data_IF_165085159702
#
_entry.id   IF_165085159702
#
_cell.length_a   1.000
_cell.length_b   1.000
_cell.length_c   1.000
_cell.angle_alpha   90.00
_cell.angle_beta   90.00
_cell.angle_gamma   90.00
#
_symmetry.space_group_name_H-M   'P 1'
#
loop_
_entity.id
_entity.type
_entity.pdbx_description
1 polymer ?
#
# COMPACT_ATOMS: atom_id res chain seq x y z
N UNK A 1 -18.45 -26.11 -9.51
CA UNK A 1 -19.24 -25.12 -9.22
C UNK A 1 -19.93 -24.48 -7.82
N UNK A 2 -20.34 -23.61 -7.05
CA UNK A 2 -20.54 -23.24 -6.13
C UNK A 2 -22.19 -23.80 -5.86
N UNK A 3 -22.69 -23.63 -7.18
CA UNK A 3 -24.32 -23.60 -7.80
C UNK A 3 -24.36 -25.25 -8.01
N UNK A 4 -23.45 -26.36 -8.31
CA UNK A 4 -23.65 -27.79 -8.38
C UNK A 4 -23.40 -28.38 -6.74
N UNK A 5 -22.51 -27.85 -5.72
CA UNK A 5 -22.74 -27.84 -4.23
C UNK A 5 -23.90 -27.48 -3.96
N UNK A 6 -24.87 -26.66 -4.34
CA UNK A 6 -25.62 -26.49 -3.54
C UNK A 6 -27.26 -27.11 -4.32
N UNK A 7 -27.06 -27.68 -4.89
CA UNK A 7 -27.91 -29.10 -5.75
C UNK A 7 -27.52 -29.75 -5.31
N UNK A 8 -26.19 -30.35 -4.72
CA UNK A 8 -25.80 -31.34 -3.95
C UNK A 8 -26.94 -31.35 -2.45
N UNK A 9 -26.38 -30.46 -2.05
CA UNK A 9 -27.08 -29.72 -0.56
C UNK A 9 -28.47 -29.99 -0.21
N UNK A 10 -29.33 -29.85 -1.89
CA UNK A 10 -30.76 -29.56 -1.68
C UNK A 10 -31.27 -31.56 -1.32
N UNK A 11 -30.39 -32.16 -2.54
CA UNK A 11 -30.53 -33.45 -2.18
C UNK A 11 -30.22 -34.02 -0.91
N UNK A 12 -29.47 -33.72 0.17
CA UNK A 12 -28.96 -33.65 1.36
C UNK A 12 -29.95 -33.57 2.42
N UNK A 13 -30.99 -32.78 1.98
CA UNK A 13 -31.82 -31.61 2.69
C UNK A 13 -31.66 -30.79 3.41
N UNK A 14 -30.64 -30.01 2.91
CA UNK A 14 -30.07 -29.06 3.35
C UNK A 14 -30.65 -27.61 2.84
N UNK A 15 -30.90 -26.68 3.29
CA UNK A 15 -31.56 -25.43 3.57
C UNK A 15 -30.19 -24.53 2.83
N UNK A 16 -31.03 -23.33 2.52
CA UNK A 16 -29.92 -22.09 1.77
C UNK A 16 -28.70 -21.99 3.31
N UNK A 17 -29.61 -21.98 4.47
CA UNK A 17 -28.83 -21.39 5.55
C UNK A 17 -28.07 -22.30 5.66
N UNK A 18 -28.23 -23.33 6.40
CA UNK A 18 -27.06 -24.61 6.46
C UNK A 18 -26.37 -24.54 5.50
N UNK A 19 -26.53 -24.80 4.31
CA UNK A 19 -25.58 -25.03 3.32
C UNK A 19 -24.45 -23.61 3.50
N UNK A 20 -24.38 -22.52 3.56
CA UNK A 20 -23.99 -21.32 3.78
C UNK A 20 -23.54 -21.38 4.99
N UNK A 21 -23.67 -21.65 6.59
CA UNK A 21 -23.05 -22.50 7.56
C UNK A 21 -21.99 -23.47 7.05
N UNK A 22 -22.28 -24.48 6.87
CA UNK A 22 -21.44 -25.46 6.19
C UNK A 22 -20.45 -24.42 5.30
N UNK A 23 -20.65 -23.79 4.25
CA UNK A 23 -19.51 -23.46 3.28
C UNK A 23 -18.81 -22.60 4.45
N UNK A 24 -19.09 -21.41 4.97
CA UNK A 24 -18.59 -20.76 6.43
C UNK A 24 -17.25 -21.99 7.41
N UNK A 25 -17.86 -22.66 8.07
CA UNK A 25 -17.50 -23.68 8.60
C UNK A 25 -16.62 -24.24 8.15
N UNK A 26 -16.66 -24.99 6.82
CA UNK A 26 -15.74 -25.82 6.15
C UNK A 26 -14.70 -24.55 5.31
N UNK A 27 -14.64 -23.71 5.46
CA UNK A 27 -13.61 -22.83 4.48
C UNK A 27 -12.81 -22.23 6.04
N UNK A 28 -13.40 -22.17 7.34
CA UNK A 28 -12.56 -21.56 8.78
C UNK A 28 -11.71 -22.91 9.00
N UNK A 29 -11.90 -23.71 8.72
CA UNK A 29 -10.84 -24.88 8.80
C UNK A 29 -9.76 -25.19 7.61
N UNK A 30 -10.31 -24.28 6.37
CA UNK A 30 -9.39 -24.78 5.42
C UNK A 30 -9.66 -26.38 4.46
N UNK A 31 -10.51 -26.83 4.64
CA UNK A 31 -11.01 -27.76 4.32
C UNK A 31 -11.44 -27.70 3.05
N UNK A 32 -12.67 -26.73 2.60
CA UNK A 32 -12.47 -25.72 1.09
C UNK A 32 -11.80 -24.90 1.02
N UNK A 33 -12.38 -24.20 -0.19
CA UNK A 33 -12.30 -22.22 0.03
C UNK A 33 -13.67 -22.05 -0.89
N UNK A 34 -14.72 -21.54 0.17
CA UNK A 34 -15.56 -21.06 -0.85
C UNK A 34 -15.10 -19.32 -0.81
N UNK A 35 -14.61 -19.14 -2.49
CA UNK A 35 -14.25 -17.41 -2.78
C UNK A 35 -15.45 -16.37 -2.56
N UNK A 36 -16.41 -16.80 -2.48
CA UNK A 36 -17.60 -16.01 -2.58
C UNK A 36 -17.70 -15.37 -0.94
N UNK A 37 -16.74 -15.97 0.26
CA UNK A 37 -16.85 -15.27 1.19
C UNK A 37 -15.93 -14.12 1.36
N UNK A 38 -15.50 -13.99 0.46
CA UNK A 38 -14.36 -13.00 -0.08
C UNK A 38 -14.45 -12.09 -1.12
N UNK A 39 -15.09 -12.41 -2.24
CA UNK A 39 -15.93 -11.54 -3.22
C UNK A 39 -17.37 -12.72 -3.40
N UNK A 40 -18.26 -11.49 -2.95
CA UNK A 40 -19.68 -11.84 -2.89
C UNK A 40 -20.27 -12.79 -4.57
N UNK A 41 -20.12 -11.76 -5.51
CA UNK A 41 -20.39 -12.75 -6.49
C UNK A 41 -19.59 -13.16 -7.03
N UNK A 42 -18.77 -13.95 -6.59
CA UNK A 42 -17.60 -15.62 -7.38
C UNK A 42 -18.63 -16.74 -6.98
N UNK A 43 -19.00 -17.37 -7.89
CA UNK A 43 -19.53 -18.82 -7.50
C UNK A 43 -18.36 -20.07 -7.72
N UNK A 44 -17.52 -19.57 -6.95
CA UNK A 44 -16.07 -20.40 -6.73
C UNK A 44 -15.62 -21.32 -5.50
N UNK A 45 -16.17 -22.39 -5.53
CA UNK A 45 -15.77 -23.04 -4.39
C UNK A 45 -14.64 -24.05 -4.72
N UNK A 46 -13.85 -24.06 -3.79
CA UNK A 46 -12.52 -25.40 -4.27
C UNK A 46 -12.58 -26.57 -3.09
N UNK A 47 -13.18 -27.53 -3.76
CA UNK A 47 -13.27 -28.30 -2.36
C UNK A 47 -12.16 -29.19 -2.37
N UNK A 48 -11.17 -29.19 -3.37
CA UNK A 48 -9.45 -29.95 -2.52
C UNK A 48 -8.19 -28.78 -2.67
N UNK A 49 -8.23 -27.56 -1.57
CA UNK A 49 -7.35 -27.22 -1.57
C UNK A 49 -6.14 -27.34 -1.62
N UNK A 50 -5.83 -28.31 -1.24
CA UNK A 50 -3.68 -28.54 -1.39
C UNK A 50 -3.95 -29.02 -3.00
N UNK A 51 -4.47 -29.74 -3.26
CA UNK A 51 -4.03 -29.61 -5.08
C UNK A 51 -4.69 -28.82 -5.80
N UNK A 52 -5.33 -27.80 -5.42
CA UNK A 52 -5.15 -26.34 -5.91
C UNK A 52 -4.44 -25.54 -5.72
N UNK A 53 -4.05 -26.05 -4.60
CA UNK A 53 -2.63 -24.53 -4.04
C UNK A 53 -1.20 -25.33 -4.36
N UNK A 54 -0.76 -26.32 -5.01
CA UNK A 54 -0.03 -26.98 -5.45
C UNK A 54 0.10 -26.91 -6.92
N UNK A 55 -1.02 -26.55 -7.70
CA UNK A 55 -1.09 -26.01 -9.22
C UNK A 55 -0.98 -24.69 -9.28
N UNK A 56 -1.20 -24.06 -8.12
CA UNK A 56 -0.46 -22.71 -8.17
C UNK A 56 0.33 -22.41 -8.03
N UNK A 57 1.22 -22.97 -7.32
CA UNK A 57 2.98 -22.75 -7.33
C UNK A 57 3.39 -22.92 -8.40
N UNK A 58 3.13 -23.84 -9.47
CA UNK A 58 3.32 -24.09 -10.78
C UNK A 58 3.63 -22.44 -11.18
N UNK A 59 2.58 -21.42 -11.23
CA UNK A 59 2.62 -20.15 -11.68
C UNK A 59 3.44 -19.15 -11.11
N UNK A 60 3.34 -19.25 -9.58
CA UNK A 60 4.34 -18.59 -9.04
C UNK A 60 5.90 -19.06 -8.73
N UNK A 61 6.07 -20.08 -9.04
CA UNK A 61 7.69 -20.61 -9.16
C UNK A 61 7.58 -21.29 -10.73
N UNK A 62 7.43 -20.17 -11.52
CA UNK A 62 7.49 -20.38 -12.85
C UNK A 62 8.56 -20.39 -13.51
N UNK A 63 9.08 -20.92 -14.55
CA UNK A 63 10.64 -20.94 -14.55
C UNK A 63 11.34 -21.10 -15.92
N UNK A 64 10.02 -21.30 -16.87
CA UNK A 64 9.68 -21.10 -18.41
C UNK A 64 10.88 -20.46 -18.90
N UNK A 65 11.68 -19.62 -18.42
CA UNK A 65 12.41 -18.20 -19.21
C UNK A 65 11.98 -17.66 -19.56
N UNK A 66 10.54 -17.16 -19.91
CA UNK A 66 9.55 -16.43 -20.47
C UNK A 66 9.71 -15.07 -19.62
N UNK A 67 10.75 -14.59 -19.97
CA UNK A 67 10.97 -12.99 -18.93
C UNK A 67 9.66 -12.45 -19.22
N UNK A 68 8.75 -12.00 -20.21
CA UNK A 68 7.44 -11.27 -20.52
C UNK A 68 6.54 -11.94 -19.00
N UNK A 69 6.63 -13.05 -18.57
CA UNK A 69 5.80 -13.71 -17.23
C UNK A 69 6.83 -13.20 -16.22
N UNK A 70 8.03 -13.84 -16.33
CA UNK A 70 8.74 -13.54 -14.59
C UNK A 70 9.48 -12.48 -14.66
N UNK A 71 9.79 -11.54 -15.29
CA UNK A 71 9.75 -9.72 -15.22
C UNK A 71 8.47 -8.90 -15.01
N UNK A 72 7.64 -9.08 -15.71
CA UNK A 72 6.49 -8.11 -15.86
C UNK A 72 5.18 -8.58 -15.05
N UNK A 73 5.66 -9.65 -14.45
CA UNK A 73 4.32 -10.23 -14.44
C UNK A 73 2.87 -10.88 -15.39
N UNK A 74 2.86 -10.41 -16.53
CA UNK A 74 2.03 -10.49 -17.89
C UNK A 74 2.00 -12.08 -17.74
N UNK A 75 1.02 -12.68 -17.86
CA UNK A 75 0.72 -14.15 -18.00
C UNK A 75 -0.76 -13.94 -19.30
N UNK A 76 0.15 -14.16 -20.49
CA UNK A 76 -0.90 -14.55 -21.58
C UNK A 76 -1.33 -15.82 -21.36
N UNK A 77 -2.97 -15.53 -22.35
CA UNK A 77 -4.26 -16.66 -22.12
C UNK A 77 -3.21 -18.02 -22.40
N UNK A 78 -2.24 -18.25 -23.53
CA UNK A 78 -1.84 -19.62 -23.96
C UNK A 78 -0.93 -19.75 -22.83
N UNK A 79 -0.14 -18.93 -21.76
CA UNK A 79 0.82 -19.18 -20.98
C UNK A 79 0.53 -20.18 -19.94
N UNK A 80 -1.34 -18.98 -19.47
CA UNK A 80 -2.22 -20.02 -18.42
C UNK A 80 -2.31 -21.11 -18.46
N UNK A 81 -2.67 -21.74 -20.00
CA UNK A 81 -3.05 -22.95 -20.54
C UNK A 81 -2.17 -23.79 -20.60
N UNK A 82 -1.28 -23.21 -20.70
CA UNK A 82 -0.03 -24.09 -20.36
C UNK A 82 0.45 -24.35 -19.13
N UNK A 83 0.08 -23.59 -18.10
CA UNK A 83 0.69 -24.00 -16.48
C UNK A 83 -0.80 -24.58 -16.41
N UNK A 84 -2.15 -24.74 -16.36
CA UNK A 84 -3.06 -25.08 -15.68
C UNK A 84 -4.38 -25.97 -16.60
N UNK A 85 -3.85 -26.30 -17.43
CA UNK A 85 -4.63 -27.25 -18.53
C UNK A 85 -3.61 -28.62 -18.72
N UNK A 86 -3.20 -29.07 -17.87
CA UNK A 86 -2.26 -30.82 -17.94
C UNK A 86 -3.41 -31.65 -18.41
N UNK A 87 -4.96 -31.59 -18.34
CA UNK A 87 -6.22 -33.11 -18.55
C UNK A 87 -6.94 -31.58 -18.50
N UNK A 88 -8.18 -32.63 -19.40
CA UNK A 88 -9.07 -32.26 -20.40
C UNK A 88 -9.57 -31.76 -19.62
N UNK A 89 -10.12 -32.18 -17.78
CA UNK A 89 -11.02 -31.50 -17.13
C UNK A 89 -10.55 -29.86 -16.15
N UNK A 90 -9.41 -29.55 -16.76
CA UNK A 90 -8.50 -28.41 -16.10
C UNK A 90 -9.29 -27.36 -16.82
N UNK A 91 -8.85 -26.00 -16.39
CA UNK A 91 -9.61 -24.65 -17.02
C UNK A 91 -8.71 -23.77 -16.24
N UNK A 92 -7.77 -23.52 -16.74
CA UNK A 92 -6.91 -21.86 -16.15
C UNK A 92 -8.11 -21.22 -15.84
N UNK A 93 -8.91 -20.50 -16.71
CA UNK A 93 -10.43 -19.86 -16.74
C UNK A 93 -10.33 -19.95 -14.59
N UNK A 94 -10.53 -20.68 -14.16
CA UNK A 94 -11.06 -20.97 -12.98
C UNK A 94 -9.95 -20.81 -12.35
N UNK A 95 -8.75 -21.00 -12.18
CA UNK A 95 -7.60 -20.18 -11.15
C UNK A 95 -7.74 -19.08 -11.54
N UNK A 96 -8.08 -17.92 -12.88
CA UNK A 96 -7.53 -17.00 -13.17
C UNK A 96 -8.57 -16.16 -12.63
N UNK A 97 -9.99 -16.72 -12.28
CA UNK A 97 -10.90 -16.56 -12.07
C UNK A 97 -10.72 -16.37 -10.51
N UNK A 98 -10.08 -17.10 -9.74
CA UNK A 98 -9.69 -17.14 -8.44
C UNK A 98 -8.99 -16.22 -8.15
N UNK A 99 -7.66 -15.98 -8.43
CA UNK A 99 -6.83 -14.76 -8.43
C UNK A 99 -7.38 -13.63 -8.50
N UNK A 100 -8.09 -13.19 -9.34
CA UNK A 100 -9.14 -11.83 -10.04
C UNK A 100 -9.98 -11.89 -8.87
N UNK A 101 -10.88 -12.76 -7.76
CA UNK A 101 -11.46 -12.90 -6.84
C UNK A 101 -10.83 -12.39 -5.59
N UNK A 102 -9.38 -12.93 -5.99
CA UNK A 102 -8.75 -12.08 -4.49
C UNK A 102 -8.00 -10.90 -4.90
N UNK A 103 -7.94 -9.86 -5.70
CA UNK A 103 -7.14 -9.29 -6.07
C UNK A 103 -5.92 -9.22 -6.73
N UNK A 104 -5.62 -9.97 -6.92
CA UNK A 104 -4.11 -11.09 -7.19
C UNK A 104 -3.74 -11.02 -9.04
N UNK A 105 -4.46 -11.01 -9.58
CA UNK A 105 -4.65 -10.75 -11.35
C UNK A 105 -5.80 -9.76 -11.20
N UNK A 106 -5.46 -9.06 -12.72
CA UNK A 106 -6.29 -8.47 -13.27
C UNK A 106 -6.52 -8.65 -14.67
N UNK A 107 -7.45 -9.21 -15.50
CA UNK A 107 -6.89 -9.48 -17.03
C UNK A 107 -7.09 -8.01 -17.66
N UNK A 108 -6.12 -8.23 -18.66
CA UNK A 108 -5.43 -7.54 -19.80
C UNK A 108 -6.14 -7.36 -20.91
N UNK A 109 -6.67 -6.83 -21.44
CA UNK A 109 -7.28 -6.40 -22.89
C UNK A 109 -6.19 -6.46 -24.18
N UNK A 110 -6.36 -6.69 -25.55
CA UNK A 110 -5.66 -6.29 -26.52
C UNK A 110 -5.49 -4.63 -26.59
N UNK A 111 -4.47 -4.08 -26.57
CA UNK A 111 -4.03 -2.53 -26.49
C UNK A 111 -4.03 -2.19 -25.20
N UNK A 112 -4.05 -2.77 -24.22
CA UNK A 112 -3.96 -2.21 -23.01
C UNK A 112 -2.52 -2.83 -22.23
N UNK A 113 -1.66 -3.38 -22.90
CA UNK A 113 0.12 -3.94 -22.91
C UNK A 113 0.30 -3.69 -24.20
N UNK A 114 1.83 -3.20 -24.02
CA UNK A 114 2.57 -2.99 -25.34
C UNK A 114 2.67 -4.35 -25.71
N UNK A 115 2.34 -5.67 -25.59
CA UNK A 115 2.48 -6.27 -26.97
C UNK A 115 1.13 -6.54 -27.17
N UNK A 116 0.34 -7.02 -28.29
CA UNK A 116 -1.01 -6.59 -28.55
C UNK A 116 -1.37 -8.10 -28.84
N UNK A 117 -1.71 -8.31 -26.91
CA UNK A 117 -2.04 -10.36 -26.55
C UNK A 117 -3.12 -10.15 -25.42
N UNK A 118 -4.16 -10.92 -25.23
CA UNK A 118 -4.26 -10.88 -24.46
C UNK A 118 -3.89 -11.66 -22.79
N UNK A 119 -4.13 -11.08 -21.85
CA UNK A 119 -3.40 -12.01 -20.67
C UNK A 119 -3.83 -11.23 -19.36
N UNK A 120 -3.30 -11.45 -18.35
CA UNK A 120 -3.66 -11.35 -16.75
C UNK A 120 -2.04 -10.65 -16.57
N UNK A 121 -2.38 -9.41 -15.56
CA UNK A 121 -1.67 -9.30 -14.83
C UNK A 121 -1.40 -9.40 -13.22
N UNK A 122 -0.61 -10.22 -12.99
CA UNK A 122 0.13 -10.78 -11.78
C UNK A 122 1.30 -10.32 -11.38
N UNK A 123 1.29 -9.15 -10.30
CA UNK A 123 2.75 -9.05 -10.01
C UNK A 123 3.57 -9.65 -9.41
N UNK A 124 2.78 -10.62 -8.61
CA UNK A 124 3.73 -11.48 -7.62
C UNK A 124 4.68 -12.84 -8.50
N UNK A 125 4.02 -13.12 -9.66
CA UNK A 125 5.05 -14.09 -10.91
C UNK A 125 6.57 -12.99 -10.90
N UNK A 126 6.63 -11.43 -10.61
CA UNK A 126 8.06 -11.45 -10.74
C UNK A 126 8.71 -12.14 -9.72
N UNK A 127 10.10 -12.71 -10.21
CA UNK A 127 11.34 -12.56 -9.74
C UNK A 127 12.03 -11.95 -8.79
N UNK A 128 12.27 -10.80 -9.76
CA UNK A 128 13.58 -9.32 -9.46
C UNK A 128 13.57 -8.86 -8.22
N UNK A 129 14.80 -8.32 -7.74
CA UNK A 129 14.65 -8.24 -7.01
C UNK A 129 14.42 -6.80 -6.82
N UNK A 130 13.60 -6.27 -5.74
CA UNK A 130 13.14 -4.68 -5.48
C UNK A 130 13.68 -3.94 -5.82
N UNK A 131 13.44 -2.85 -5.88
CA UNK A 131 14.00 -1.54 -5.88
C UNK A 131 13.68 -0.69 -4.82
N UNK A 132 14.77 -0.40 -3.86
CA UNK A 132 14.97 -0.05 -2.70
C UNK A 132 14.99 1.94 -2.43
N UNK A 133 15.43 2.10 -3.67
CA UNK A 133 15.60 3.51 -3.23
C UNK A 133 14.15 4.12 -4.28
N UNK A 134 13.89 5.81 -3.23
CA UNK A 134 12.45 6.30 -3.77
C UNK A 134 13.66 7.48 -4.05
N UNK A 135 12.38 8.26 -5.08
CA UNK A 135 12.89 9.40 -5.50
C UNK A 135 12.61 10.54 -4.49
N UNK A 136 13.18 11.51 -4.64
CA UNK A 136 12.26 13.05 -3.44
C UNK A 136 11.53 13.57 -3.87
N UNK A 137 11.37 13.92 -4.68
CA UNK A 137 10.36 14.97 -5.65
C UNK A 137 9.43 14.39 -6.81
N UNK A 138 9.22 12.98 -6.31
CA UNK A 138 8.35 11.92 -6.90
C UNK A 138 7.24 12.77 -6.14
N UNK A 139 5.52 12.17 -6.72
CA UNK A 139 4.32 11.84 -6.01
C UNK A 139 4.47 10.35 -5.47
N UNK A 140 4.46 10.63 -4.10
CA UNK A 140 4.05 9.71 -2.77
C UNK A 140 2.62 9.55 -2.64
N UNK A 141 2.05 8.15 -2.30
CA UNK A 141 0.99 8.03 -1.87
C UNK A 141 1.47 7.42 -0.41
N UNK A 142 1.25 7.68 0.86
CA UNK A 142 1.26 7.33 2.15
C UNK A 142 0.33 6.69 2.98
N UNK A 143 -0.04 5.49 3.55
CA UNK A 143 -1.37 4.77 4.09
C UNK A 143 -0.90 4.21 5.45
N UNK A 144 -1.84 4.04 6.47
CA UNK A 144 -1.05 3.53 7.65
C UNK A 144 -1.19 2.07 7.56
N UNK A 145 -2.23 1.20 6.66
CA UNK A 145 -2.15 -0.14 6.50
C UNK A 145 -0.78 -0.85 5.37
N UNK A 146 -0.70 -1.53 5.99
CA UNK A 146 0.31 -2.58 4.85
C UNK A 146 -1.15 -3.56 3.56
N UNK A 147 -1.75 -2.71 2.92
CA UNK A 147 -2.38 -3.39 1.59
C UNK A 147 -1.40 -4.10 1.17
N UNK A 148 -1.83 -5.41 0.76
CA UNK A 148 -1.22 -6.30 0.29
C UNK A 148 -0.24 -5.72 -1.21
N UNK A 149 1.13 -5.96 -1.61
CA UNK A 149 1.98 -5.21 -2.81
C UNK A 149 0.90 -5.67 -4.17
N UNK A 150 0.30 -6.87 -4.14
CA UNK A 150 -0.66 -7.55 -5.24
C UNK A 150 -1.96 -6.57 -5.20
N UNK A 151 -2.84 -6.39 -4.18
CA UNK A 151 -4.13 -5.84 -4.30
C UNK A 151 -3.93 -4.36 -4.67
N UNK A 152 -2.77 -3.80 -4.44
CA UNK A 152 -2.71 -2.16 -5.13
C UNK A 152 -2.30 -2.45 -6.31
N UNK A 153 -1.55 -2.75 -6.58
CA UNK A 153 -0.43 -2.98 -7.89
C UNK A 153 -1.71 -3.50 -8.61
N UNK A 154 -2.39 -4.43 -8.25
CA UNK A 154 -3.71 -4.98 -9.97
C UNK A 154 -4.46 -3.80 -9.26
N UNK A 155 -5.47 -3.43 -8.66
CA UNK A 155 -6.50 -2.77 -8.32
C UNK A 155 -6.06 -1.72 -9.27
N UNK A 156 -4.83 -0.85 -9.07
CA UNK A 156 -4.50 0.49 -9.76
C UNK A 156 -4.40 0.38 -10.99
N UNK A 157 -3.43 -0.94 -11.42
CA UNK A 157 -3.41 -0.84 -12.92
C UNK A 157 -4.72 -1.06 -13.89
N UNK A 158 -5.78 -2.02 -13.18
CA UNK A 158 -7.33 -2.17 -13.56
C UNK A 158 -7.78 -1.18 -13.92
N UNK A 159 -7.85 -0.43 -12.98
CA UNK A 159 -8.64 1.30 -12.84
C UNK A 159 -8.12 2.07 -13.99
N UNK A 160 -6.78 1.76 -13.79
CA UNK A 160 -5.77 3.23 -14.44
C UNK A 160 -6.25 3.28 -15.74
N UNK A 161 -6.33 1.98 -15.99
CA UNK A 161 -5.76 1.41 -17.90
C UNK A 161 -7.16 1.47 -18.17
N UNK A 162 -8.76 1.32 -17.65
CA UNK A 162 -9.95 1.31 -17.80
C UNK A 162 -10.28 2.67 -17.82
N UNK A 163 -9.62 3.66 -17.13
CA UNK A 163 -9.65 5.41 -16.72
C UNK A 163 -9.05 6.10 -17.77
N UNK A 164 -7.71 5.56 -18.49
CA UNK A 164 -7.04 6.10 -19.57
C UNK A 164 -6.49 5.53 -20.55
N UNK A 165 -7.89 5.34 -21.10
CA UNK A 165 -7.55 4.20 -22.63
C UNK A 165 -6.47 4.48 -23.60
N UNK A 166 -5.28 6.07 -23.09
CA UNK A 166 -4.26 6.21 -24.10
C UNK A 166 -3.21 5.56 -23.38
N UNK A 167 -3.05 5.20 -21.82
CA UNK A 167 -1.70 4.46 -21.55
C UNK A 167 -1.88 2.86 -21.72
N UNK A 168 -0.53 1.78 -21.53
CA UNK A 168 -0.64 0.64 -22.00
C UNK A 168 0.20 0.24 -20.57
N UNK A 169 0.13 -0.93 -20.15
CA UNK A 169 1.16 -1.71 -19.62
C UNK A 169 2.51 -1.92 -20.11
N UNK A 170 3.60 -1.52 -19.99
CA UNK A 170 4.91 -1.80 -20.43
C UNK A 170 5.64 -3.15 -19.84
N UNK A 171 5.59 -4.21 -20.93
CA UNK A 171 6.49 -5.40 -20.57
C UNK A 171 7.39 -5.29 -21.75
N UNK A 172 8.13 -4.22 -21.86
CA UNK A 172 9.55 -4.16 -23.33
C UNK A 172 10.93 -3.90 -22.78
N UNK A 173 10.80 -3.63 -20.92
CA UNK A 173 11.83 -3.29 -20.29
C UNK A 173 11.56 -4.13 -18.74
N UNK A 174 12.64 -4.51 -18.43
CA UNK A 174 12.73 -5.62 -17.03
C UNK A 174 12.53 -4.92 -15.93
N UNK A 175 11.18 -5.30 -15.45
CA UNK A 175 11.28 -3.56 -13.92
C UNK A 175 11.41 -4.79 -12.23
N UNK A 176 11.87 -4.26 -11.49
CA UNK A 176 12.19 -4.92 -10.37
C UNK A 176 10.41 -5.66 -10.28
N UNK A 177 10.58 -6.46 -8.85
CA UNK A 177 9.36 -6.83 -8.63
C UNK A 177 8.08 -5.95 -8.05
N UNK A 178 8.93 -5.00 -7.33
CA UNK A 178 8.01 -4.00 -6.88
C UNK A 178 7.38 -2.78 -7.80
N UNK A 179 7.87 -2.76 -8.94
CA UNK A 179 7.61 -1.44 -10.21
C UNK A 179 6.41 -2.37 -10.86
N UNK A 180 5.59 -1.42 -11.42
CA UNK A 180 5.20 -1.57 -12.48
C UNK A 180 5.20 0.11 -13.37
N UNK A 181 5.49 -0.61 -14.65
CA UNK A 181 5.87 0.17 -15.86
C UNK A 181 4.26 0.69 -16.94
N UNK A 182 3.94 2.10 -16.98
CA UNK A 182 3.38 2.63 -17.86
C UNK A 182 3.82 3.46 -19.33
N UNK A 183 3.40 2.90 -20.10
CA UNK A 183 3.41 3.68 -21.82
C UNK A 183 2.40 4.19 -22.34
N UNK A 184 2.81 5.04 -23.23
CA UNK A 184 2.19 5.29 -24.21
C UNK A 184 1.82 4.25 -25.57
N UNK A 185 0.66 4.10 -26.36
CA UNK A 185 0.46 3.17 -27.43
C UNK A 185 1.64 3.34 -28.82
N UNK A 186 2.75 4.71 -28.25
CA UNK A 186 3.44 4.60 -29.30
C UNK A 186 5.12 4.04 -28.40
N UNK A 187 5.21 3.29 -27.49
CA UNK A 187 5.85 3.23 -26.25
C UNK A 187 6.79 4.00 -25.68
N UNK A 188 6.29 5.28 -25.71
CA UNK A 188 6.78 6.52 -25.03
C UNK A 188 6.10 6.44 -23.46
N UNK A 189 7.49 6.23 -22.54
CA UNK A 189 7.06 6.14 -21.20
C UNK A 189 6.44 6.96 -20.40
N UNK A 190 5.13 6.62 -20.07
CA UNK A 190 4.44 7.66 -19.39
C UNK A 190 4.99 7.68 -17.65
N UNK A 191 4.74 6.78 -17.03
CA UNK A 191 5.16 6.85 -15.34
C UNK A 191 5.33 5.42 -15.09
N UNK A 192 6.50 5.12 -13.83
CA UNK A 192 6.34 3.96 -12.97
C UNK A 192 5.34 4.61 -11.68
N UNK A 193 4.77 3.06 -11.20
CA UNK A 193 4.40 2.56 -10.09
C UNK A 193 5.42 1.99 -9.38
N UNK A 194 6.12 2.64 -8.14
CA UNK A 194 6.67 2.07 -7.26
C UNK A 194 6.19 1.18 -5.64
N UNK A 195 6.31 0.21 -5.11
CA UNK A 195 5.28 -0.20 -4.04
C UNK A 195 6.72 -0.33 -3.04
N UNK A 196 6.43 0.80 -1.94
CA UNK A 196 7.69 0.53 -1.17
C UNK A 196 7.14 0.30 0.11
N UNK A 197 6.02 -0.64 0.39
CA UNK A 197 5.46 -1.30 2.01
C UNK A 197 4.56 -0.02 2.26
N UNK A 198 4.32 0.82 3.20
CA UNK A 198 3.37 1.93 3.20
C UNK A 198 3.34 3.35 2.39
N UNK A 199 3.83 3.05 1.43
CA UNK A 199 4.52 3.90 0.81
C UNK A 199 4.32 3.46 -0.66
N UNK A 200 3.54 4.42 -1.56
CA UNK A 200 3.83 3.92 -3.15
C UNK A 200 4.70 5.63 -3.71
N UNK A 201 5.07 4.88 -4.63
CA UNK A 201 5.96 5.96 -5.43
C UNK A 201 5.33 6.14 -6.81
N UNK A 202 4.57 7.28 -7.67
CA UNK A 202 4.78 7.47 -8.51
C UNK A 202 6.08 8.25 -9.76
N UNK A 203 6.37 7.93 -9.94
CA UNK A 203 7.88 8.78 -10.85
C UNK A 203 7.53 9.10 -12.30
N UNK A 204 7.18 10.00 -12.58
CA UNK A 204 7.32 10.90 -13.99
C UNK A 204 8.35 10.75 -14.56
N UNK A 205 8.34 10.58 -16.07
CA UNK A 205 9.47 11.43 -17.06
C UNK A 205 9.62 12.57 -17.12
N UNK A 206 10.07 13.42 -18.17
CA UNK A 206 10.41 14.36 -18.38
C UNK A 206 9.31 15.24 -19.43
N UNK A 207 7.79 14.34 -18.80
CA UNK A 207 6.36 14.99 -19.32
C UNK A 207 6.34 16.36 -19.59
N UNK A 208 5.76 17.09 -20.66
CA UNK A 208 4.74 18.44 -21.11
C UNK A 208 4.27 18.19 -19.83
N UNK A 209 3.92 19.91 -19.27
CA UNK A 209 2.83 20.35 -18.48
C UNK A 209 1.35 19.77 -18.22
N UNK A 210 1.05 19.65 -19.70
CA UNK A 210 -0.27 19.46 -19.76
C UNK A 210 -0.58 17.88 -19.45
N UNK A 211 0.57 17.20 -20.19
CA UNK A 211 0.28 16.23 -19.89
C UNK A 211 0.34 15.16 -18.85
N UNK A 212 1.47 16.20 -17.86
CA UNK A 212 1.64 15.36 -16.03
C UNK A 212 0.65 16.03 -15.87
N UNK A 213 -0.18 17.02 -15.78
CA UNK A 213 -1.55 17.41 -14.84
C UNK A 213 -2.22 16.33 -15.26
N UNK A 214 -2.83 15.94 -17.03
CA UNK A 214 -3.67 14.95 -16.99
C UNK A 214 -3.57 13.42 -16.65
N UNK A 215 -2.41 13.34 -16.35
CA UNK A 215 -1.68 11.87 -15.87
C UNK A 215 -1.64 11.70 -14.09
N UNK A 216 -1.47 12.81 -13.93
CA UNK A 216 -1.21 12.79 -12.04
C UNK A 216 -2.78 13.40 -11.74
N UNK A 217 -3.66 13.77 -12.55
CA UNK A 217 -5.13 14.03 -11.98
C UNK A 217 -5.65 12.63 -12.52
N UNK A 218 -5.53 11.70 -12.82
CA UNK A 218 -6.26 10.30 -12.94
C UNK A 218 -5.17 9.46 -12.27
N UNK A 219 -4.17 9.20 -11.90
CA UNK A 219 -3.85 8.67 -10.75
C UNK A 219 -4.24 8.75 -9.38
N UNK A 220 -4.73 10.35 -8.69
CA UNK A 220 -4.90 10.41 -7.87
C UNK A 220 -6.09 10.47 -7.58
N UNK A 221 -7.10 10.99 -8.62
CA UNK A 221 -8.24 9.65 -8.95
C UNK A 221 -8.42 8.10 -8.25
N UNK A 222 -7.51 7.97 -9.40
CA UNK A 222 -7.73 5.82 -9.27
C UNK A 222 -7.22 5.91 -7.31
N UNK A 223 -6.08 6.26 -6.89
CA UNK A 223 -5.50 6.00 -5.49
C UNK A 223 -6.92 6.47 -5.15
N UNK A 224 -8.07 7.77 -4.88
CA UNK A 224 -8.83 7.92 -3.94
C UNK A 224 -10.12 6.41 -4.22
N UNK A 225 -10.38 6.33 -5.21
CA UNK A 225 -11.39 4.96 -5.34
C UNK A 225 -10.64 3.72 -4.63
N UNK A 226 -9.32 3.04 -4.71
CA UNK A 226 -8.92 2.42 -4.10
C UNK A 226 -9.19 2.39 -2.73
N UNK A 227 -8.45 3.25 -1.92
CA UNK A 227 -8.50 4.11 -0.79
C UNK A 227 -10.03 4.06 -0.24
N UNK A 228 -10.91 4.37 -0.86
CA UNK A 228 -12.02 4.26 -0.33
C UNK A 228 -13.05 2.95 -0.51
N UNK A 229 -12.41 2.29 -1.05
CA UNK A 229 -13.22 0.58 -0.91
C UNK A 229 -12.92 0.42 0.38
N UNK A 230 -11.99 0.78 1.47
CA UNK A 230 -11.40 0.18 3.12
C UNK A 230 -11.40 1.19 3.90
N UNK A 231 -11.16 1.11 4.78
CA UNK A 231 -11.16 1.98 5.87
C UNK A 231 -9.68 2.53 6.28
N UNK A 232 -8.65 2.26 5.13
CA UNK A 232 -7.25 2.92 5.25
C UNK A 232 -7.55 4.39 4.75
N UNK A 233 -6.58 5.47 6.03
CA UNK A 233 -6.09 6.29 6.08
C UNK A 233 -4.81 6.74 5.08
N UNK A 234 -4.96 7.72 4.79
CA UNK A 234 -4.18 7.89 3.58
C UNK A 234 -3.54 9.37 3.62
N UNK A 235 -2.65 9.78 2.88
CA UNK A 235 -2.26 11.41 2.37
C UNK A 235 -1.15 11.23 1.37
N UNK A 236 -1.16 12.15 0.46
CA UNK A 236 0.17 12.42 -0.79
C UNK A 236 1.32 13.58 0.25
N UNK A 237 2.57 12.92 -0.81
CA UNK A 237 3.61 13.30 -0.02
C UNK A 237 4.44 13.57 -0.79
N UNK A 238 5.76 14.61 -0.96
CA UNK A 238 6.81 14.61 -1.48
C UNK A 238 7.77 14.10 -0.12
N UNK A 239 9.34 13.65 -0.33
CA UNK A 239 10.40 13.35 0.49
C UNK A 239 11.04 14.08 0.67
N UNK A 240 11.48 14.72 1.76
CA UNK A 240 12.27 15.51 2.05
C UNK A 240 13.88 15.69 1.70
N UNK A 241 14.48 16.90 1.14
CA UNK A 241 16.27 16.54 0.61
C UNK A 241 17.03 16.00 1.77
N UNK A 242 16.58 15.87 2.73
CA UNK A 242 17.63 15.77 3.93
C UNK A 242 17.56 14.56 3.77
N UNK A 243 16.89 13.63 3.09
CA UNK A 243 16.83 12.00 3.00
C UNK A 243 18.22 11.98 2.04
N UNK A 244 18.53 12.73 1.29
CA UNK A 244 19.71 12.20 -0.10
C UNK A 244 20.79 11.85 0.71
N UNK A 245 21.21 12.07 2.03
CA UNK A 245 22.29 11.62 2.50
C UNK A 245 22.38 10.38 3.47
N UNK A 246 21.49 9.90 3.31
CA UNK A 246 21.23 8.36 4.57
C UNK A 246 21.24 7.56 3.68
N UNK A 247 22.13 6.63 3.62
CA UNK A 247 22.43 5.29 2.56
C UNK A 247 21.11 4.64 2.23
N UNK A 248 21.23 4.07 1.24
CA UNK A 248 20.29 2.98 0.72
C UNK A 248 19.56 2.19 1.22
N UNK A 249 19.23 2.37 2.56
CA UNK A 249 18.51 0.87 2.88
C UNK A 249 17.89 1.57 4.14
N UNK A 250 17.38 2.95 4.36
CA UNK A 250 16.79 3.20 5.51
C UNK A 250 15.41 4.32 4.92
N UNK A 251 14.12 3.25 5.60
CA UNK A 251 12.85 4.35 5.02
C UNK A 251 12.65 5.54 6.06
N UNK A 252 13.94 5.89 6.94
CA UNK A 252 13.39 7.13 7.28
C UNK A 252 13.46 8.51 6.33
N UNK A 253 12.63 8.34 5.96
CA UNK A 253 12.52 9.48 4.91
C UNK A 253 11.61 10.75 5.99
N UNK A 254 11.86 11.48 5.98
CA UNK A 254 11.19 12.94 6.29
C UNK A 254 10.25 13.06 5.03
N UNK A 255 9.18 13.50 5.34
CA UNK A 255 7.93 13.37 3.83
C UNK A 255 7.54 15.11 3.95
N UNK A 256 6.72 15.40 3.23
CA UNK A 256 5.98 16.74 3.48
C UNK A 256 4.81 16.60 2.49
N UNK A 257 3.97 16.73 3.50
CA UNK A 257 2.49 16.46 3.13
C UNK A 257 1.77 17.47 1.90
N UNK A 258 1.28 17.22 0.69
CA UNK A 258 0.86 17.60 -0.32
C UNK A 258 -0.75 17.82 0.06
N UNK A 259 -1.15 19.28 -0.25
CA UNK A 259 -0.56 20.46 -1.30
C UNK A 259 0.71 20.41 -0.30
N UNK A 260 1.51 21.11 -0.74
CA UNK A 260 3.57 21.64 -0.10
C UNK A 260 2.55 23.03 0.36
N UNK A 261 2.65 23.01 1.64
CA UNK A 261 2.49 24.80 2.07
C UNK A 261 3.86 24.72 3.14
N UNK A 262 5.08 24.01 3.15
CA UNK A 262 6.12 24.53 3.90
C UNK A 262 7.26 25.25 3.50
N UNK A 263 7.65 26.16 4.05
CA UNK A 263 8.53 26.83 3.67
C UNK A 263 10.14 26.13 4.16
N UNK A 264 10.01 24.95 3.58
CA UNK A 264 11.59 23.91 3.80
C UNK A 264 12.52 24.49 3.41
N UNK A 265 13.47 25.09 3.69
CA UNK A 265 15.08 25.72 3.22
C UNK A 265 15.41 24.68 2.44
N UNK A 266 15.76 23.39 2.94
CA UNK A 266 16.53 22.33 2.76
C UNK A 266 16.05 21.62 0.90
N UNK A 267 14.55 21.61 1.10
CA UNK A 267 13.98 21.05 -0.56
C UNK A 267 13.68 22.41 -1.16
N UNK A 268 13.99 23.46 -0.71
CA UNK A 268 13.75 24.68 -1.63
C UNK A 268 15.58 24.92 -2.23
N UNK A 269 16.35 24.34 -1.26
CA UNK A 269 17.78 24.68 -1.98
C UNK A 269 17.98 23.44 -3.02
N UNK A 270 17.42 22.21 -2.66
CA UNK A 270 18.21 21.08 -3.42
C UNK A 270 16.95 20.91 -4.93
N UNK A 271 16.04 21.28 -4.94
CA UNK A 271 14.84 21.26 -5.75
C UNK A 271 15.39 22.07 -7.12
N UNK A 272 15.08 21.81 -8.27
CA UNK A 272 15.40 22.38 -9.22
C UNK A 272 14.21 22.83 -9.97
N UNK A 273 14.05 24.05 -10.85
CA UNK A 273 12.83 24.58 -11.19
C UNK A 273 11.85 23.69 -11.73
N UNK A 274 12.53 22.60 -12.39
CA UNK A 274 11.24 21.52 -13.13
C UNK A 274 10.72 20.84 -11.88
N UNK A 275 11.22 20.40 -10.60
CA UNK A 275 10.90 19.69 -9.81
C UNK A 275 9.58 20.84 -9.11
N UNK A 276 10.08 22.17 -8.68
CA UNK A 276 9.28 22.99 -8.40
C UNK A 276 7.97 23.50 -8.72
N UNK A 277 7.97 23.09 -10.28
CA UNK A 277 6.83 22.85 -11.20
C UNK A 277 6.13 21.62 -11.03
N UNK A 278 6.68 20.43 -10.94
CA UNK A 278 6.04 19.15 -10.91
C UNK A 278 4.66 19.17 -9.20
N UNK A 279 5.75 20.02 -8.49
CA UNK A 279 5.71 19.79 -6.90
C UNK A 279 3.59 20.98 -7.22
N UNK A 280 4.02 21.82 -7.99
CA UNK A 280 2.91 22.85 -8.15
C UNK A 280 1.49 22.38 -8.51
N UNK A 281 1.76 21.43 -9.59
CA UNK A 281 0.86 20.69 -10.29
C UNK A 281 0.38 19.27 -9.55
N UNK A 282 1.15 19.02 -8.53
CA UNK A 282 0.46 17.57 -7.46
C UNK A 282 -0.46 18.34 -6.86
N UNK A 283 0.47 19.28 -6.40
CA UNK A 283 -0.35 20.52 -5.04
C UNK A 283 -1.98 20.85 -5.87
N UNK A 284 -1.97 21.25 -7.04
CA UNK A 284 -3.35 21.93 -7.49
C UNK A 284 -4.11 20.88 -7.82
N UNK A 285 -3.92 19.77 -7.95
CA UNK A 285 -4.47 18.47 -8.41
C UNK A 285 -5.39 18.16 -7.26
N UNK A 286 -4.22 18.11 -5.98
CA UNK A 286 -4.38 17.50 -4.74
C UNK A 286 -5.44 19.05 -4.24
N UNK A 287 -5.77 20.03 -3.91
CA UNK A 287 -6.75 20.97 -3.91
C UNK A 287 -7.55 20.68 -4.56
N UNK A 288 -7.60 20.31 -5.83
CA UNK A 288 -9.02 19.76 -6.21
C UNK A 288 -9.98 18.83 -5.91
N UNK A 289 -9.08 18.11 -6.28
CA UNK A 289 -9.37 16.21 -5.36
C UNK A 289 -8.87 16.22 -3.98
N UNK A 290 -9.75 16.48 -2.94
CA UNK A 290 -9.35 16.62 -1.77
C UNK A 290 -10.08 15.36 -1.14
N UNK A 291 -8.93 14.74 -0.18
CA UNK A 291 -8.74 13.92 0.57
C UNK A 291 -9.86 14.37 1.76
N UNK A 292 -11.13 13.36 2.04
CA UNK A 292 -12.04 13.40 3.01
C UNK A 292 -11.78 13.36 4.44
N UNK A 293 -11.57 14.19 5.07
CA UNK A 293 -11.07 14.53 6.78
C UNK A 293 -11.20 13.14 7.43
N UNK A 294 -12.24 11.91 7.01
CA UNK A 294 -11.74 11.20 8.03
C UNK A 294 -11.07 10.08 7.35
N UNK A 295 -10.98 10.08 6.06
CA UNK A 295 -9.69 9.55 5.79
C UNK A 295 -8.50 9.88 5.69
N UNK A 296 -8.30 11.07 6.22
CA UNK A 296 -7.08 12.02 6.23
C UNK A 296 -5.60 11.02 7.32
N UNK A 297 -5.09 10.63 6.59
CA UNK A 297 -3.54 9.64 7.38
C UNK A 297 -2.44 11.55 8.21
N UNK A 298 -3.51 11.46 9.65
CA UNK A 298 -2.71 12.23 10.55
C UNK A 298 -0.99 12.22 10.79
N UNK A 299 -0.37 12.78 10.50
CA UNK A 299 1.04 12.01 10.43
C UNK A 299 1.64 12.08 12.07
N UNK A 300 1.30 11.33 12.82
CA UNK A 300 2.67 10.37 13.34
C UNK A 300 1.94 9.26 14.36
N UNK A 301 2.68 8.32 14.58
CA UNK A 301 2.73 7.12 15.76
C UNK A 301 3.03 7.45 17.18
N UNK A 302 1.79 7.43 17.82
CA UNK A 302 2.43 7.81 19.23
C UNK A 302 3.58 7.29 19.53
N UNK A 303 4.07 6.48 19.54
CA UNK A 303 5.24 5.80 19.12
C UNK A 303 6.55 6.79 19.44
N UNK A 304 6.32 7.44 18.28
CA UNK A 304 7.56 8.45 17.52
C UNK A 304 7.31 9.46 18.20
N UNK A 305 5.99 10.00 18.79
CA UNK A 305 6.06 11.13 19.81
C UNK A 305 6.98 10.77 20.80
N UNK A 306 6.38 9.39 21.43
CA UNK A 306 7.06 9.55 22.75
C UNK A 306 8.31 9.32 22.91
N UNK A 307 9.14 8.89 22.08
CA UNK A 307 10.36 8.77 21.76
C UNK A 307 10.90 10.07 21.88
N UNK A 308 10.81 10.61 20.59
CA UNK A 308 11.38 12.38 20.85
C UNK A 308 10.67 12.91 22.13
N UNK A 309 9.54 12.87 22.64
CA UNK A 309 9.60 13.54 24.58
C UNK A 309 10.64 13.03 25.52
N UNK A 310 11.19 12.11 25.11
CA UNK A 310 12.30 11.68 26.57
C UNK A 310 13.38 12.27 25.83
N UNK A 311 13.73 12.89 24.71
CA UNK A 311 14.94 13.87 24.67
C UNK A 311 14.87 15.20 25.44
N UNK A 312 13.90 15.47 25.89
CA UNK A 312 13.65 16.58 26.34
C UNK A 312 14.20 16.84 28.14
N UNK A 313 14.86 18.12 28.75
CA UNK A 313 15.01 18.04 30.40
C UNK A 313 13.89 17.35 31.06
N UNK A 314 14.46 17.00 32.05
CA UNK A 314 13.64 16.10 33.02
C UNK A 314 12.79 16.61 33.68
N UNK A 315 12.60 18.20 33.37
CA UNK A 315 12.04 19.49 34.03
C UNK A 315 10.36 19.46 33.37
N UNK A 316 11.04 19.73 31.61
CA UNK A 316 10.11 19.82 30.42
C UNK A 316 9.33 18.63 30.23
N UNK A 317 9.87 17.57 30.32
CA UNK A 317 9.26 16.15 30.86
C UNK A 317 7.86 16.13 31.17
N UNK A 318 7.99 16.36 32.44
CA UNK A 318 7.14 16.42 33.51
C UNK A 318 6.29 17.62 32.94
N UNK A 319 6.53 18.73 33.00
CA UNK A 319 5.85 19.93 32.51
C UNK A 319 4.86 19.48 31.28
N UNK A 320 5.43 18.57 30.39
CA UNK A 320 4.64 18.12 29.75
C UNK A 320 3.36 17.04 29.95
N UNK A 321 4.00 16.32 30.55
CA UNK A 321 3.51 15.23 31.29
C UNK A 321 2.13 15.47 32.03
N UNK A 322 2.25 16.82 32.65
CA UNK A 322 1.37 17.32 33.93
C UNK A 322 -0.15 18.25 33.30
N UNK A 323 0.37 18.90 32.25
CA UNK A 323 -0.35 19.84 30.89
C UNK A 323 -1.60 18.68 30.32
N UNK A 324 -0.97 17.52 30.08
CA UNK A 324 -1.84 15.99 29.01
C UNK A 324 -2.52 15.38 30.54
N UNK A 325 -2.26 15.13 31.55
CA UNK A 325 -2.64 14.26 32.57
C UNK A 325 -3.47 14.69 33.44
N UNK A 326 -3.00 16.03 34.22
CA UNK A 326 -3.49 16.94 35.11
C UNK A 326 -2.66 16.44 36.52
N UNK A 327 -1.82 15.50 36.45
CA UNK A 327 -0.94 15.10 37.69
C UNK A 327 0.28 15.15 37.74
N UNK A 328 1.18 15.86 38.91
CA UNK A 328 2.94 15.38 38.56
C UNK A 328 2.83 14.42 39.23
N UNK A 329 3.89 13.88 38.62
CA UNK A 329 4.89 12.62 39.10
C UNK A 329 6.00 12.73 38.98
N UNK A 330 6.86 11.22 39.46
CA UNK A 330 8.25 11.24 39.21
C UNK A 330 8.27 10.16 38.56
N UNK A 331 7.82 10.50 37.53
CA UNK A 331 8.25 9.25 36.75
C UNK A 331 9.85 9.24 36.12
N UNK A 332 10.39 7.56 35.25
CA UNK A 332 11.33 7.86 34.83
C UNK A 332 10.88 8.53 33.28
N UNK A 333 11.12 9.60 33.24
CA UNK A 333 11.31 10.45 32.15
C UNK A 333 12.36 10.18 30.74
N UNK A 334 13.19 9.22 30.92
CA UNK A 334 13.67 8.95 29.55
C UNK A 334 13.34 7.50 29.26
N UNK A 335 11.86 7.26 29.66
CA UNK A 335 11.10 5.93 29.43
C UNK A 335 9.95 6.56 28.05
N UNK A 336 9.77 6.05 27.10
CA UNK A 336 8.95 6.18 26.00
C UNK A 336 7.86 6.02 26.39
N UNK A 337 8.02 4.70 26.93
CA UNK A 337 6.22 4.60 27.70
C UNK A 337 5.00 5.26 28.38
N UNK A 338 6.16 5.80 29.14
CA UNK A 338 5.49 7.00 29.87
C UNK A 338 4.74 8.24 29.11
N UNK A 339 5.40 8.38 27.85
CA UNK A 339 4.63 9.42 26.81
C UNK A 339 4.07 8.65 26.46
N UNK A 340 3.68 7.36 25.63
CA UNK A 340 3.35 6.90 24.95
C UNK A 340 2.11 6.26 25.66
N UNK A 341 1.84 6.38 26.87
CA UNK A 341 0.88 6.36 27.92
C UNK A 341 0.11 7.17 27.93
N UNK A 342 0.71 8.39 27.95
CA UNK A 342 -0.11 9.90 28.36
C UNK A 342 -0.75 9.96 27.15
N UNK A 343 -0.26 10.08 26.15
CA UNK A 343 -0.55 10.08 24.20
C UNK A 343 -2.22 9.30 24.21
N UNK A 344 -1.84 7.78 24.45
CA UNK A 344 -2.60 6.77 24.07
C UNK A 344 -4.38 7.48 25.19
N UNK A 345 -3.75 7.81 26.40
CA UNK A 345 -4.72 8.05 27.35
C UNK A 345 -5.46 9.86 27.31
N UNK A 346 -5.10 10.56 26.72
CA UNK A 346 -5.41 11.78 26.23
C UNK A 346 -6.21 11.33 24.88
N UNK A 347 -5.66 10.47 23.73
CA UNK A 347 -6.61 10.34 23.18
C UNK A 347 -7.88 9.27 23.20
N UNK A 348 -8.16 8.66 23.80
CA UNK A 348 -9.30 7.86 24.31
C UNK A 348 -10.06 9.54 24.88
N UNK A 349 -9.66 10.01 25.79
CA UNK A 349 -10.45 11.04 26.37
C UNK A 349 -10.90 12.29 25.66
N UNK A 350 -10.15 12.17 24.56
CA UNK A 350 -10.53 13.50 23.31
C UNK A 350 -11.07 13.43 22.00
N UNK A 351 -11.85 13.99 21.11
CA UNK A 351 -12.34 13.59 19.95
C UNK A 351 -11.62 14.44 19.04
N UNK A 352 -11.13 14.27 18.23
CA UNK A 352 -10.15 15.05 17.31
C UNK A 352 -8.50 14.70 17.67
N UNK A 353 -8.33 13.60 18.65
CA UNK A 353 -7.18 14.20 19.53
C UNK A 353 -5.91 14.33 19.37
N UNK A 354 -5.56 13.52 18.23
CA UNK A 354 -4.18 13.92 17.86
C UNK A 354 -4.02 15.16 16.97
N UNK A 355 -4.62 15.91 16.60
CA UNK A 355 -4.22 16.80 15.99
C UNK A 355 -4.63 18.63 17.34
N UNK A 356 -5.47 18.07 18.28
CA UNK A 356 -5.49 18.68 19.48
C UNK A 356 -4.52 18.68 20.53
N UNK A 357 -3.69 17.24 20.25
CA UNK A 357 -2.92 16.83 21.10
C UNK A 357 -1.22 17.55 20.66
N UNK A 358 -1.01 17.96 18.90
CA UNK A 358 0.31 18.46 18.97
C UNK A 358 0.21 19.87 19.11
N UNK A 359 -1.73 20.75 18.89
CA UNK A 359 -1.36 21.92 18.79
C UNK A 359 -1.31 22.20 20.49
N UNK A 360 -1.66 21.22 21.28
CA UNK A 360 -2.07 22.27 22.90
C UNK A 360 -0.38 21.56 23.49
N UNK A 361 0.45 20.66 22.50
CA UNK A 361 1.80 20.23 22.45
C UNK A 361 2.86 21.67 22.25
N UNK A 362 2.29 22.48 21.53
CA UNK A 362 2.70 23.73 21.11
C UNK A 362 2.63 24.96 21.95
N UNK A 363 1.37 25.00 22.42
CA UNK A 363 1.17 25.68 23.02
C UNK A 363 1.77 26.02 24.25
N UNK A 364 2.65 24.87 25.16
CA UNK A 364 3.53 25.03 26.05
C UNK A 364 4.38 25.91 26.16
N UNK A 365 4.44 27.36 27.47
CA UNK A 365 5.43 27.84 26.94
C UNK A 365 6.97 26.70 27.34
N UNK A 366 7.62 27.16 27.02
CA UNK A 366 9.16 27.23 26.67
C UNK A 366 10.04 28.56 27.09
N UNK A 367 11.03 28.02 27.88
CA UNK A 367 11.67 29.45 27.98
C UNK A 367 13.60 29.15 27.34
N UNK A 368 13.36 27.65 27.57
CA UNK A 368 14.96 27.58 26.57
C UNK A 368 14.92 27.08 25.27
N UNK A 369 15.67 27.80 24.68
CA UNK A 369 15.62 27.76 23.14
C UNK A 369 15.59 26.62 22.34
N UNK A 370 16.64 25.42 23.06
CA UNK A 370 17.23 23.96 22.48
C UNK A 370 15.95 23.16 22.84
N UNK A 371 14.95 23.06 23.44
CA UNK A 371 14.02 22.08 24.07
C UNK A 371 12.69 23.11 23.39
N UNK A 372 12.35 24.34 23.17
CA UNK A 372 11.40 24.96 21.91
C UNK A 372 11.47 24.36 20.57
N UNK A 373 13.12 24.53 20.05
CA UNK A 373 13.38 24.23 18.83
C UNK A 373 13.06 22.39 19.00
N UNK A 374 13.06 21.62 19.58
CA UNK A 374 12.47 20.01 19.76
C UNK A 374 11.32 20.11 19.92
N UNK A 375 10.29 20.26 20.44
CA UNK A 375 9.05 20.35 20.70
C UNK A 375 8.56 21.31 19.22
N UNK A 376 9.15 22.18 19.00
CA UNK A 376 8.66 22.82 17.58
C UNK A 376 8.99 21.55 16.29
N UNK A 377 10.06 20.84 16.66
CA UNK A 377 10.57 19.74 15.94
C UNK A 377 9.57 19.03 15.78
N UNK A 378 9.11 18.46 16.96
CA UNK A 378 8.07 16.87 17.36
C UNK A 378 6.36 17.46 16.16
N UNK A 379 6.44 19.31 16.61
CA UNK A 379 4.97 19.20 16.08
C UNK A 379 5.05 19.87 14.48
N UNK A 380 6.63 19.94 13.79
CA UNK A 380 6.61 20.01 12.89
C UNK A 380 6.84 18.71 11.97
N UNK A 381 7.34 17.78 13.07
CA UNK A 381 7.28 16.84 12.72
C UNK A 381 6.16 15.38 12.35
N UNK A 382 5.36 16.20 11.40
CA UNK A 382 3.89 15.27 11.16
C UNK A 382 4.30 14.77 9.62
N UNK A 383 5.12 14.23 9.53
CA UNK A 383 6.27 14.28 8.81
C UNK A 383 7.27 13.12 8.79
N UNK A 384 7.46 12.46 9.93
CA UNK A 384 8.44 11.58 10.38
C UNK A 384 7.97 10.36 10.90
N UNK A 385 7.56 9.35 9.92
CA UNK A 385 7.70 7.89 10.46
C UNK A 385 9.04 6.99 10.48
N UNK A 386 9.01 6.67 11.56
CA UNK A 386 10.72 5.73 12.18
C UNK A 386 9.68 4.17 12.15
N UNK A 387 10.55 3.20 11.69
CA UNK A 387 10.51 1.63 11.62
C UNK A 387 11.83 1.39 11.82
N UNK A 388 12.11 0.54 12.87
CA UNK A 388 13.52 -0.27 13.01
C UNK A 388 12.92 -1.76 12.03
N UNK A 389 13.23 -2.13 11.29
CA UNK A 389 13.33 -3.34 10.82
C UNK A 389 14.27 -4.58 11.44
N UNK A 390 13.47 -5.31 12.35
CA UNK A 390 14.11 -6.11 12.74
C UNK A 390 14.43 -7.60 11.13
N UNK A 391 15.79 -7.86 11.16
CA UNK A 391 15.63 -9.08 10.08
C UNK A 391 15.57 -9.29 8.82
N UNK A 392 16.14 -8.89 8.01
CA UNK A 392 16.05 -9.34 6.39
C UNK A 392 15.47 -11.07 6.72
N UNK A 393 14.31 -11.33 6.39
CA UNK A 393 13.84 -12.50 5.95
C UNK A 393 13.20 -12.50 5.17
N UNK A 394 12.88 -11.73 3.66
CA UNK A 394 11.51 -11.92 2.98
C UNK A 394 11.40 -12.64 2.32
N UNK A 395 11.10 -14.21 2.81
CA UNK A 395 10.75 -15.12 2.27
C UNK A 395 9.83 -14.99 1.78
N UNK A 396 8.91 -15.13 1.03
CA UNK A 396 8.13 -16.12 0.58
C UNK A 396 6.99 -16.82 1.57
N UNK A 397 6.18 -15.86 2.52
CA UNK A 397 5.41 -16.59 3.14
C UNK A 397 4.04 -15.66 3.04
N UNK A 398 3.36 -14.75 2.52
CA UNK A 398 2.42 -14.02 3.07
C UNK A 398 1.09 -14.65 2.48
N UNK A 399 1.52 -16.18 1.63
CA UNK A 399 0.34 -17.19 1.41
C UNK A 399 0.43 -18.15 2.31
N UNK A 400 1.54 -18.80 2.60
CA UNK A 400 1.55 -19.79 3.65
C UNK A 400 1.06 -19.29 5.03
N UNK A 401 1.70 -18.47 5.75
CA UNK A 401 1.09 -17.80 7.18
C UNK A 401 -0.83 -17.60 7.34
N UNK A 402 -1.48 -17.63 6.62
CA UNK A 402 -2.81 -17.18 6.62
C UNK A 402 -3.21 -18.33 6.55
N UNK A 403 -2.89 -19.61 5.43
CA UNK A 403 -3.85 -21.11 5.77
C UNK A 403 -3.09 -21.60 6.97
N UNK A 404 -1.64 -21.86 7.60
CA UNK A 404 -0.74 -22.67 8.02
C UNK A 404 -1.40 -22.42 9.54
N UNK A 405 -1.40 -21.52 10.46
CA UNK A 405 -1.34 -20.50 11.47
C UNK A 405 -2.58 -21.50 11.79
N UNK A 406 -3.88 -22.28 11.27
CA UNK A 406 -4.98 -22.59 11.64
C UNK A 406 -4.78 -24.31 12.29
N UNK A 407 -3.65 -24.64 11.64
CA UNK A 407 -3.57 -26.32 11.31
C UNK A 407 -3.21 -26.78 13.01
N UNK A 408 -2.53 -26.26 13.93
CA UNK A 408 -2.05 -26.58 15.27
C UNK A 408 -2.74 -25.86 16.14
N UNK A 409 -4.18 -25.84 16.37
CA UNK A 409 -5.63 -26.15 17.78
C UNK A 409 -5.79 -27.59 17.72
#
# INVERSE_FOLDING_TARGET
MKDELQELSKELNMDDEKFQEFCRFFTSFGSIIDVSLIDPSSNLIILQPISFLNKLDKLFYYSSGDSVVTSHGFVSKATAEAIFNEKPDENAATFMAFLESLRMATKILPGQVSIDQQGYYIPNVCNHLPLLQCSPTSLHLVHDMNISLSHFKVSFTANFLRSYPKAQLDVSRTPHINVTRFCFHSDDPLFELVYLGDIIEFRFPDLDKELLLEVCENIVKNCHEIMNESDILYNFAIMCATNQHQGSCKLHMERHALPFKDDCERCSAAMSNKDVERIKIFSSILTKHEISEKKILNGEDAAIVSEKLTELSAERAKAVYSEFMGTSSDKDWRDWKVFMQMILTWEEKNKDAKRQFLSKLQSIPFADKSDADKIQQIVNSQIKGQFVYHNCDVSINFIKLRFRSRQHL
#
